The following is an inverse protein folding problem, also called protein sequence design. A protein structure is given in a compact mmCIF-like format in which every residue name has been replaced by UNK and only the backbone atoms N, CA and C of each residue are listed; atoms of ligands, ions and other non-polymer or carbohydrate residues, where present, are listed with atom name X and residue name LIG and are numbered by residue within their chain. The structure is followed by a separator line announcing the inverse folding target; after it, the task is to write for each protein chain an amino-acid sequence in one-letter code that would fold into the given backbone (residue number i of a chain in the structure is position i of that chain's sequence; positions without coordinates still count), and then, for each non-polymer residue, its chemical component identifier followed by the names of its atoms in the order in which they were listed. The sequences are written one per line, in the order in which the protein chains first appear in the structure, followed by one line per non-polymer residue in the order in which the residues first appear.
data_IF_294611232157
#
_entry.id   IF_294611232157
#
_cell.length_a   1.000
_cell.length_b   1.000
_cell.length_c   1.000
_cell.angle_alpha   90.00
_cell.angle_beta   90.00
_cell.angle_gamma   90.00
#
_symmetry.space_group_name_H-M   'P 1'
#
loop_
_entity.id
_entity.type
_entity.pdbx_description
1 polymer ?
#
# COMPACT_ATOMS: atom_id res chain seq x y z
N UNK A 1 13.13 -18.53 7.68
CA UNK A 1 13.66 -17.98 6.73
C UNK A 1 13.19 -16.79 6.89
N UNK A 2 14.16 -15.85 7.22
CA UNK A 2 14.24 -14.22 7.21
C UNK A 2 13.88 -13.94 5.50
N UNK A 3 12.62 -13.69 4.68
CA UNK A 3 12.99 -13.00 3.44
C UNK A 3 13.27 -11.67 3.80
N UNK A 4 14.48 -11.25 3.42
CA UNK A 4 15.05 -10.15 3.42
C UNK A 4 15.21 -9.74 2.08
N UNK A 5 14.72 -8.16 1.84
CA UNK A 5 15.38 -7.42 0.62
C UNK A 5 16.52 -6.70 1.41
N UNK A 6 17.46 -6.67 0.02
CA UNK A 6 18.66 -6.04 0.83
C UNK A 6 18.59 -4.22 0.57
N UNK A 7 17.46 -4.07 0.21
CA UNK A 7 16.41 -2.71 0.49
C UNK A 7 15.58 -2.96 1.08
N UNK A 8 15.74 -1.51 2.26
CA UNK A 8 14.75 -1.39 3.37
C UNK A 8 13.14 -0.70 3.01
N UNK A 9 12.32 -1.55 2.85
CA UNK A 9 10.67 -0.46 3.01
C UNK A 9 10.18 0.50 3.08
N UNK A 10 10.03 1.50 2.33
CA UNK A 10 9.17 2.16 3.06
C UNK A 10 7.98 2.13 3.48
N UNK A 11 7.60 2.13 5.24
CA UNK A 11 6.25 2.41 4.92
C UNK A 11 5.77 3.42 5.32
N UNK A 12 4.38 3.21 4.97
CA UNK A 12 3.19 4.41 4.45
C UNK A 12 2.09 3.99 5.29
N UNK A 13 1.46 4.98 5.74
CA UNK A 13 -0.27 4.10 5.87
C UNK A 13 -1.31 5.25 4.86
N UNK A 14 -2.36 4.22 4.74
CA UNK A 14 -3.05 4.55 3.38
C UNK A 14 -3.86 6.06 3.51
N UNK A 15 -4.16 6.41 4.93
CA UNK A 15 -4.60 7.42 5.33
C UNK A 15 -3.55 8.18 6.67
N UNK A 16 -2.82 8.79 6.75
CA UNK A 16 -1.59 9.49 7.90
C UNK A 16 -2.46 9.67 9.41
N UNK A 17 -3.57 10.00 9.45
CA UNK A 17 -4.44 10.26 10.64
C UNK A 17 -4.99 9.42 11.59
N UNK A 18 -5.16 9.80 12.38
CA UNK A 18 -6.57 8.63 13.30
C UNK A 18 -7.87 9.37 13.17
N UNK A 19 -8.57 8.79 12.82
CA UNK A 19 -9.81 8.94 12.38
C UNK A 19 -10.64 8.33 13.30
N UNK A 20 -11.68 8.93 13.92
CA UNK A 20 -13.03 8.68 15.15
C UNK A 20 -13.90 8.92 14.79
N UNK A 21 -15.27 8.36 15.09
CA UNK A 21 -16.45 8.51 15.12
C UNK A 21 -16.55 9.51 16.01
N UNK A 22 -17.61 10.42 15.74
CA UNK A 22 -17.98 11.55 16.33
C UNK A 22 -18.12 11.93 17.96
N UNK A 23 -18.49 10.48 18.55
CA UNK A 23 -19.26 10.41 19.63
C UNK A 23 -18.06 9.58 20.53
N UNK A 24 -17.00 9.64 20.12
CA UNK A 24 -15.70 8.86 20.65
C UNK A 24 -14.43 9.00 19.95
N UNK A 25 -13.56 9.57 20.60
CA UNK A 25 -12.41 9.89 19.70
C UNK A 25 -11.57 8.87 20.00
N UNK A 26 -11.43 7.67 21.10
CA UNK A 26 -11.02 6.75 21.42
C UNK A 26 -10.73 5.72 20.42
N UNK A 27 -12.08 6.13 19.57
CA UNK A 27 -12.32 5.03 18.41
C UNK A 27 -11.33 5.26 17.28
N UNK A 28 -11.09 3.80 16.65
CA UNK A 28 -10.60 4.12 15.13
C UNK A 28 -11.50 3.29 13.85
N UNK A 29 -11.69 4.07 13.33
CA UNK A 29 -12.45 3.83 12.03
C UNK A 29 -12.33 3.87 11.37
N UNK A 30 -12.91 3.24 10.04
CA UNK A 30 -11.88 2.94 8.70
C UNK A 30 -11.88 4.05 8.17
N UNK A 31 -11.17 4.50 7.65
CA UNK A 31 -11.14 5.74 6.69
C UNK A 31 -12.03 5.75 5.22
N UNK A 32 -12.75 6.67 5.14
CA UNK A 32 -13.39 7.48 3.96
C UNK A 32 -12.83 7.26 2.70
N UNK A 33 -13.79 6.77 1.33
CA UNK A 33 -13.12 7.18 0.06
C UNK A 33 -12.02 8.67 -0.03
N UNK A 34 -12.99 9.95 0.63
CA UNK A 34 -12.36 11.10 0.50
C UNK A 34 -10.82 11.26 1.20
N UNK A 35 -10.85 10.66 2.37
CA UNK A 35 -9.50 10.61 3.03
C UNK A 35 -8.53 9.64 2.30
N UNK A 36 -8.88 8.41 1.76
CA UNK A 36 -8.24 7.45 1.11
C UNK A 36 -7.49 8.50 -0.36
N UNK A 37 -7.95 9.53 -1.01
CA UNK A 37 -7.84 10.03 -1.57
C UNK A 37 -7.00 11.68 -1.46
N UNK A 38 -6.88 11.97 -0.05
CA UNK A 38 -5.55 12.81 0.62
C UNK A 38 -4.90 11.92 0.77
N UNK A 39 -4.81 11.03 1.34
CA UNK A 39 -3.53 9.88 1.50
C UNK A 39 -3.08 9.42 0.62
N UNK A 40 -3.67 9.60 -1.00
CA UNK A 40 -3.19 9.08 -2.06
C UNK A 40 -2.10 10.23 -2.63
N UNK A 41 -2.50 11.86 -1.82
CA UNK A 41 -1.74 12.65 -2.68
C UNK A 41 -0.46 13.01 -1.50
N UNK A 42 0.40 12.38 -0.62
CA UNK A 42 1.22 12.25 -0.14
C UNK A 42 2.14 10.94 -0.63
N UNK A 43 1.27 9.86 -1.10
CA UNK A 43 1.81 8.70 -1.28
C UNK A 43 2.66 9.30 -2.93
N UNK A 44 2.04 10.02 -3.54
CA UNK A 44 2.44 10.91 -4.60
C UNK A 44 3.40 11.90 -4.40
N UNK A 45 3.58 12.23 -3.81
CA UNK A 45 4.63 13.06 -2.98
C UNK A 45 5.94 12.30 -2.48
N UNK A 46 5.88 11.37 -2.03
CA UNK A 46 6.27 9.77 -1.58
C UNK A 46 7.45 9.33 -2.56
N UNK A 47 6.08 8.97 -3.49
CA UNK A 47 6.86 8.84 -5.15
C UNK A 47 7.84 9.97 -5.56
N UNK A 48 7.85 10.96 -5.75
CA UNK A 48 8.07 11.90 -6.07
C UNK A 48 9.74 12.15 -5.40
N UNK A 49 9.96 11.88 -4.04
CA UNK A 49 11.26 12.51 -3.00
C UNK A 49 11.64 10.77 -3.30
N UNK A 50 11.39 9.79 -3.31
CA UNK A 50 12.53 8.58 -3.53
C UNK A 50 11.74 7.64 -4.62
N UNK A 51 13.55 7.16 -5.66
CA UNK A 51 13.39 6.53 -6.48
C UNK A 51 12.83 5.09 -5.94
N UNK A 52 11.02 5.01 -5.83
CA UNK A 52 10.12 3.95 -5.86
C UNK A 52 9.90 3.24 -7.03
N UNK A 53 10.44 1.81 -7.07
CA UNK A 53 10.06 0.71 -8.32
C UNK A 53 8.86 0.21 -8.30
N UNK A 54 8.17 0.57 -6.72
CA UNK A 54 7.12 -0.60 -6.85
C UNK A 54 5.98 -0.17 -5.32
N UNK A 55 4.76 -0.54 -5.35
CA UNK A 55 4.03 0.07 -4.28
C UNK A 55 3.08 -1.42 -3.80
N UNK A 56 3.62 -1.63 -2.71
CA UNK A 56 2.66 -3.15 -2.46
C UNK A 56 0.80 -1.97 -1.42
N UNK A 57 -0.09 -2.55 -1.75
CA UNK A 57 -1.07 -2.18 -1.10
C UNK A 57 -1.10 -3.45 -0.19
N UNK A 58 -1.40 -2.98 1.65
CA UNK A 58 -1.61 -4.05 2.58
C UNK A 58 -2.83 -3.68 2.69
N UNK A 59 -4.08 -4.39 2.64
CA UNK A 59 -4.91 -4.59 3.00
C UNK A 59 -6.33 -3.98 1.88
N UNK A 60 -7.23 -3.93 2.15
CA UNK A 60 -8.47 -4.04 1.30
C UNK A 60 -8.60 -2.33 1.47
N UNK A 61 -7.96 -1.83 2.12
CA UNK A 61 -8.06 -0.36 2.37
C UNK A 61 -7.30 0.69 1.28
N UNK A 62 -6.39 0.43 1.48
CA UNK A 62 -5.20 0.54 0.93
C UNK A 62 -5.08 0.33 -0.84
N UNK A 63 -5.68 -1.41 -1.01
CA UNK A 63 -6.21 -1.83 -2.61
C UNK A 63 -6.85 -0.74 -3.09
N UNK A 64 -8.01 -0.88 -2.22
CA UNK A 64 -9.34 0.34 -2.80
C UNK A 64 -8.97 1.43 -3.04
N UNK A 65 -8.31 1.99 -2.00
CA UNK A 65 -7.85 3.53 -2.74
C UNK A 65 -6.86 3.61 -3.83
N UNK A 66 -5.99 2.46 -4.31
CA UNK A 66 -5.56 2.53 -5.60
C UNK A 66 -5.79 2.41 -6.72
N UNK A 67 -6.65 1.05 -6.70
CA UNK A 67 -6.94 0.61 -7.93
C UNK A 67 -7.61 0.94 -8.97
N UNK A 68 -8.22 2.13 -8.75
CA UNK A 68 -8.40 3.09 -9.76
C UNK A 68 -7.38 3.57 -10.76
N UNK A 69 -6.54 3.45 -10.37
CA UNK A 69 -5.16 4.09 -11.15
C UNK A 69 -3.99 2.89 -11.49
N UNK A 70 -4.49 1.92 -11.37
CA UNK A 70 -3.67 0.86 -12.14
C UNK A 70 -4.24 0.54 -13.42
N UNK A 71 -3.30 0.40 -13.95
CA UNK A 71 -3.55 -0.10 -15.85
C UNK A 71 -4.20 -1.52 -16.01
N UNK A 72 -5.35 -1.85 -16.05
CA UNK A 72 -5.40 -3.00 -16.18
C UNK A 72 -5.14 -4.17 -17.50
N UNK A 73 -4.27 -3.32 -18.35
CA UNK A 73 -3.47 -3.83 -19.04
C UNK A 73 -2.10 -4.51 -19.09
N UNK A 74 -1.05 -3.31 -17.83
CA UNK A 74 -0.29 -3.45 -17.64
C UNK A 74 -0.22 -4.27 -16.12
N UNK A 75 -1.33 -3.87 -15.34
CA UNK A 75 -1.15 -3.91 -13.75
C UNK A 75 -0.57 -2.94 -12.97
N UNK A 76 0.31 -2.06 -13.66
CA UNK A 76 1.17 -0.92 -13.06
C UNK A 76 0.24 0.27 -12.79
N UNK A 77 0.75 0.62 -11.58
CA UNK A 77 0.11 1.68 -11.16
C UNK A 77 0.66 2.91 -11.31
N UNK A 78 -0.34 3.86 -11.76
CA UNK A 78 -0.26 5.41 -12.22
C UNK A 78 0.18 6.43 -10.69
N UNK A 79 1.17 7.00 -10.46
CA UNK A 79 0.99 8.18 -9.50
C UNK A 79 1.93 9.19 -9.93
N UNK A 80 0.95 10.55 -9.72
CA UNK A 80 1.88 11.71 -10.42
C UNK A 80 2.61 11.42 -11.70
N UNK A 81 3.50 11.66 -12.35
CA UNK A 81 4.33 11.49 -13.53
C UNK A 81 5.05 9.78 -13.43
N UNK A 82 5.01 8.65 -12.28
CA UNK A 82 5.75 7.90 -12.51
C UNK A 82 4.40 6.48 -12.19
N UNK A 83 5.19 5.48 -13.24
CA UNK A 83 4.22 4.35 -13.48
C UNK A 83 5.13 3.34 -12.77
N UNK A 84 4.58 2.77 -11.92
CA UNK A 84 5.01 1.71 -10.76
C UNK A 84 4.41 0.35 -11.13
N UNK A 85 5.23 -0.94 -10.39
CA UNK A 85 5.20 -1.87 -10.40
C UNK A 85 4.07 -1.90 -9.01
N UNK A 86 2.85 -2.44 -9.36
CA UNK A 86 2.05 -3.29 -7.95
C UNK A 86 1.33 -4.04 -7.39
N UNK A 87 1.44 -4.28 -6.39
CA UNK A 87 0.88 -5.64 -5.83
C UNK A 87 0.08 -5.45 -4.86
N UNK A 88 -0.79 -6.43 -4.30
CA UNK A 88 -1.62 -6.33 -3.27
C UNK A 88 -1.59 -7.52 -2.33
N UNK A 89 -1.46 -7.16 -1.18
CA UNK A 89 -1.11 -8.26 -0.30
C UNK A 89 -2.25 -8.05 1.10
N UNK A 90 -2.70 -9.41 1.95
CA UNK A 90 -3.50 -9.50 2.75
C UNK A 90 -3.19 -8.34 3.69
N UNK A 91 -4.10 -7.84 4.77
CA UNK A 91 -3.38 -7.03 6.00
C UNK A 91 -2.90 -8.22 7.09
N UNK A 92 -2.16 -7.97 7.57
CA UNK A 92 -1.50 -9.03 8.91
C UNK A 92 -2.27 -8.74 9.61
N UNK A 93 -3.34 -8.31 10.47
CA UNK A 93 -4.41 -8.53 11.67
C UNK A 93 -5.69 -9.47 11.47
N UNK A 94 -6.38 -9.68 11.98
CA UNK A 94 -7.83 -10.25 12.02
C UNK A 94 -6.91 -12.14 11.57
N UNK A 95 -6.24 -12.11 11.82
CA UNK A 95 -5.82 -13.85 11.53
C UNK A 95 -5.22 -13.96 10.09
N UNK A 96 -4.80 -12.87 8.98
CA UNK A 96 -4.40 -12.63 8.14
C UNK A 96 -2.84 -12.86 8.18
N UNK A 97 -1.82 -13.00 8.78
CA UNK A 97 -0.51 -12.81 9.08
C UNK A 97 0.15 -13.96 8.08
N UNK A 98 -0.81 -15.21 7.87
CA UNK A 98 -0.42 -16.24 6.97
C UNK A 98 -0.29 -15.53 5.81
N UNK A 99 -1.48 -15.23 5.33
CA UNK A 99 -1.62 -14.26 3.89
C UNK A 99 -0.52 -13.43 3.61
N UNK A 100 -0.30 -12.76 4.69
CA UNK A 100 0.53 -11.53 4.28
C UNK A 100 1.58 -11.93 3.89
N UNK A 101 2.38 -12.90 4.98
CA UNK A 101 3.91 -13.72 4.49
C UNK A 101 3.76 -14.35 3.65
N UNK A 102 2.71 -14.94 2.67
CA UNK A 102 2.79 -15.28 1.91
C UNK A 102 2.76 -14.88 0.09
N UNK A 103 1.62 -13.44 0.52
CA UNK A 103 1.92 -12.22 -0.93
C UNK A 103 3.25 -11.67 -0.46
N UNK A 104 4.22 -11.46 0.34
CA UNK A 104 4.69 -10.55 0.48
C UNK A 104 5.94 -11.68 0.18
N UNK A 105 6.28 -13.14 0.10
CA UNK A 105 7.29 -13.66 -0.19
C UNK A 105 7.16 -13.83 -1.56
N UNK A 106 5.93 -13.72 -2.38
CA UNK A 106 6.21 -13.71 -3.74
C UNK A 106 5.94 -11.97 -4.53
N UNK A 107 5.71 -11.40 -3.62
CA UNK A 107 6.06 -10.08 -3.86
C UNK A 107 7.99 -9.96 -3.75
N UNK A 108 8.10 -10.38 -3.56
CA UNK A 108 10.05 -10.43 -2.82
C UNK A 108 10.88 -11.29 -3.99
N UNK A 109 10.13 -12.77 -4.57
CA UNK A 109 10.56 -13.18 -5.50
C UNK A 109 10.72 -12.56 -6.92
N UNK A 110 10.00 -11.67 -7.36
CA UNK A 110 9.62 -10.80 -7.92
C UNK A 110 10.59 -9.78 -8.16
N UNK A 111 11.33 -9.44 -7.15
CA UNK A 111 11.90 -8.17 -6.96
C UNK A 111 13.77 -8.85 -7.26
N UNK A 112 13.94 -10.29 -6.79
CA UNK A 112 15.28 -11.08 -7.06
C UNK A 112 15.34 -11.30 -8.36
N UNK A 113 14.83 -11.64 -9.19
CA UNK A 113 15.03 -12.03 -10.68
C UNK A 113 14.85 -10.89 -11.38
N UNK A 114 15.51 -10.13 -11.22
CA UNK A 114 15.99 -8.75 -12.13
C UNK A 114 17.36 -8.84 -11.72
#
# INVERSE_FOLDING_TARGET
MKVGTDTLPLLWNSFPWHPYKFDNVQSNRAPVTGELQEGRGFLEQLVGMYELDMVVAVGRKAETGLKPYVSESTGKLRIGDSVLRFATVRHPSFGGKGDFVKGMATVTLGISLL
#
